data_IF_146628090520
#
_entry.id   IF_146628090520
#
_cell.length_a   1.000
_cell.length_b   1.000
_cell.length_c   1.000
_cell.angle_alpha   90.00
_cell.angle_beta   90.00
_cell.angle_gamma   90.00
#
_symmetry.space_group_name_H-M   'P 1'
#
loop_
_entity.id
_entity.type
_entity.pdbx_description
1 polymer ?
#
# COMPACT_ATOMS: atom_id res chain seq x y z
N UNK A 1 42.16 19.89 -25.96
CA UNK A 1 42.83 20.58 -25.12
C UNK A 1 41.34 21.12 -24.97
N UNK A 2 40.40 20.67 -24.35
CA UNK A 2 40.04 20.23 -22.98
C UNK A 2 40.10 21.14 -21.51
N UNK A 3 38.35 21.38 -22.26
CA UNK A 3 37.48 21.50 -21.31
C UNK A 3 36.30 20.11 -21.20
N UNK A 4 35.69 20.19 -20.29
CA UNK A 4 34.36 19.41 -20.12
C UNK A 4 34.40 17.87 -19.78
N UNK A 5 35.35 17.47 -18.84
CA UNK A 5 34.86 15.88 -18.26
C UNK A 5 35.18 16.27 -16.82
N UNK A 6 34.12 15.92 -16.32
CA UNK A 6 33.94 15.46 -14.85
C UNK A 6 32.40 15.62 -13.93
N UNK A 7 31.33 15.08 -14.65
CA UNK A 7 30.26 14.82 -14.20
C UNK A 7 30.06 13.58 -14.46
N UNK A 8 30.05 12.46 -13.28
CA UNK A 8 29.96 10.83 -13.31
C UNK A 8 31.10 10.40 -11.97
N UNK A 9 30.34 10.37 -11.08
CA UNK A 9 31.08 9.73 -9.97
C UNK A 9 30.24 10.06 -8.79
N UNK A 10 28.43 9.62 -8.32
CA UNK A 10 27.91 9.84 -7.34
C UNK A 10 27.91 8.21 -6.77
N UNK A 11 29.87 7.55 -6.63
CA UNK A 11 29.60 6.64 -5.59
C UNK A 11 29.15 6.74 -4.20
N UNK A 12 28.07 5.98 -4.40
CA UNK A 12 27.20 5.77 -3.53
C UNK A 12 27.97 4.67 -2.05
N UNK A 13 29.25 5.40 -1.56
CA UNK A 13 29.70 4.97 -0.02
C UNK A 13 28.86 3.83 0.70
N UNK A 14 28.56 3.40 1.30
CA UNK A 14 27.97 2.25 2.34
C UNK A 14 28.25 3.50 3.46
N UNK A 15 26.98 4.81 3.90
CA UNK A 15 27.24 5.13 5.01
C UNK A 15 27.85 4.07 5.87
N UNK A 16 29.16 4.06 6.52
CA UNK A 16 29.47 3.72 7.68
C UNK A 16 29.06 4.52 8.86
N UNK A 17 28.62 3.92 10.24
CA UNK A 17 27.69 4.56 10.94
C UNK A 17 28.87 5.33 11.25
N UNK A 18 29.31 7.27 11.35
CA UNK A 18 30.20 7.72 11.92
C UNK A 18 30.64 7.18 13.04
N UNK A 19 31.88 6.95 13.60
CA UNK A 19 32.40 6.68 14.76
C UNK A 19 32.29 7.62 15.84
N UNK A 20 31.88 8.64 15.72
CA UNK A 20 31.73 9.91 16.53
C UNK A 20 30.37 9.95 17.63
N UNK A 21 30.52 8.89 18.77
CA UNK A 21 28.90 8.93 19.61
C UNK A 21 29.39 10.31 20.45
N UNK A 22 29.09 11.22 20.06
CA UNK A 22 28.73 12.45 21.31
C UNK A 22 28.57 12.26 22.53
N UNK A 23 28.90 13.13 23.34
CA UNK A 23 28.69 12.56 25.18
C UNK A 23 27.05 12.45 25.38
N UNK A 24 26.25 12.52 24.67
CA UNK A 24 25.23 12.05 24.86
C UNK A 24 24.54 10.89 23.68
N UNK A 25 25.23 10.14 23.20
CA UNK A 25 24.85 9.33 22.26
C UNK A 25 24.46 7.81 23.51
N UNK A 26 25.21 7.57 24.37
CA UNK A 26 24.20 6.88 24.74
C UNK A 26 22.70 7.29 25.71
N UNK A 27 22.18 8.25 26.05
CA UNK A 27 21.65 9.22 26.84
C UNK A 27 20.48 9.20 25.06
N UNK A 28 20.62 9.72 24.51
CA UNK A 28 19.93 9.54 22.69
C UNK A 28 19.39 7.79 22.58
N UNK A 29 20.65 7.19 22.66
CA UNK A 29 20.07 5.61 22.13
C UNK A 29 19.37 4.96 22.77
N UNK A 30 19.52 5.10 24.22
CA UNK A 30 18.56 4.77 25.83
C UNK A 30 16.79 5.55 25.59
N UNK A 31 17.12 6.70 25.15
CA UNK A 31 16.01 7.16 25.14
C UNK A 31 14.84 6.92 23.98
N UNK A 32 15.62 6.83 22.58
CA UNK A 32 14.95 5.69 21.38
C UNK A 32 14.17 4.82 21.76
N UNK A 33 13.00 4.73 21.38
CA UNK A 33 11.56 4.02 21.25
C UNK A 33 12.21 2.53 20.53
N UNK A 34 12.16 1.17 21.01
CA UNK A 34 12.77 0.41 20.70
C UNK A 34 11.82 0.32 18.96
N UNK A 35 11.17 0.54 18.67
CA UNK A 35 10.50 1.12 17.32
C UNK A 35 11.90 1.24 16.68
N UNK A 36 12.29 2.51 16.55
CA UNK A 36 13.11 3.39 15.73
C UNK A 36 14.55 2.58 16.17
N UNK A 37 15.24 1.72 16.73
CA UNK A 37 16.33 0.84 16.87
C UNK A 37 16.10 -0.22 15.89
N UNK A 38 15.05 -0.73 15.80
CA UNK A 38 15.25 -1.95 14.98
C UNK A 38 14.02 -1.44 13.79
N UNK A 39 13.80 -0.25 13.30
CA UNK A 39 13.18 -0.17 11.76
C UNK A 39 14.36 0.07 10.58
N UNK A 40 13.99 -0.56 9.32
CA UNK A 40 15.22 -0.81 8.40
C UNK A 40 15.58 0.86 7.87
N UNK A 41 16.33 1.07 7.70
CA UNK A 41 17.50 2.30 7.11
C UNK A 41 16.06 3.17 6.25
N UNK A 42 15.37 2.49 5.36
CA UNK A 42 14.49 3.20 4.20
C UNK A 42 13.27 3.63 5.20
N UNK A 43 13.14 3.01 6.21
CA UNK A 43 11.71 3.64 7.24
C UNK A 43 12.32 4.96 8.06
N UNK A 44 13.70 4.78 8.22
CA UNK A 44 13.87 5.92 9.03
C UNK A 44 14.62 7.38 8.26
N UNK A 45 14.16 7.53 6.90
CA UNK A 45 14.29 8.73 5.94
C UNK A 45 13.34 9.32 6.25
N UNK A 46 13.03 10.14 7.61
CA UNK A 46 12.88 11.40 8.12
C UNK A 46 13.83 12.94 7.82
N UNK A 47 14.15 12.92 6.77
CA UNK A 47 15.04 13.87 6.08
C UNK A 47 14.40 15.50 5.94
N UNK A 48 14.09 16.32 6.61
CA UNK A 48 13.55 17.91 6.56
C UNK A 48 12.40 18.62 7.06
N UNK A 49 11.79 17.16 7.78
CA UNK A 49 10.27 17.34 8.60
C UNK A 49 10.70 18.35 9.54
N UNK A 50 10.05 19.20 9.85
CA UNK A 50 10.39 20.10 11.37
C UNK A 50 9.14 19.43 11.66
N UNK A 51 9.06 18.08 13.07
CA UNK A 51 8.01 17.72 13.50
C UNK A 51 7.73 19.32 14.90
N UNK A 52 6.24 19.36 14.57
CA UNK A 52 5.90 20.28 15.47
C UNK A 52 4.77 19.41 15.91
N UNK A 53 4.92 19.51 17.18
CA UNK A 53 4.45 18.70 18.37
C UNK A 53 2.57 19.30 17.82
N UNK A 54 1.90 18.44 18.11
CA UNK A 54 0.29 19.16 17.65
C UNK A 54 -0.54 19.36 18.72
N UNK A 55 -0.92 20.63 18.91
CA UNK A 55 -2.04 21.12 19.85
C UNK A 55 -2.60 20.11 20.77
N UNK A 56 -3.45 19.14 20.36
CA UNK A 56 -4.05 18.59 21.28
C UNK A 56 -3.14 17.86 22.39
N UNK A 57 -1.71 17.32 22.12
CA UNK A 57 -1.18 16.66 22.30
C UNK A 57 -0.34 17.36 23.61
N UNK A 58 0.34 18.56 23.25
CA UNK A 58 0.57 19.82 24.11
C UNK A 58 -0.68 19.92 25.08
N UNK A 59 -2.07 19.68 24.72
CA UNK A 59 -3.20 20.27 26.03
C UNK A 59 -3.74 18.67 26.58
N UNK A 60 -3.35 17.53 26.46
CA UNK A 60 -3.17 16.32 27.25
C UNK A 60 -2.81 16.35 28.53
N UNK A 61 -3.12 15.63 29.30
CA UNK A 61 -3.23 15.04 30.57
C UNK A 61 -1.49 14.56 30.73
N UNK A 62 -0.64 14.50 31.50
CA UNK A 62 0.44 14.00 32.01
C UNK A 62 0.17 12.30 31.83
N UNK A 63 -0.96 11.96 32.35
CA UNK A 63 -0.76 10.57 32.43
C UNK A 63 -1.35 10.23 31.00
N UNK A 64 -2.50 10.75 30.52
CA UNK A 64 -2.78 10.54 28.94
C UNK A 64 -1.46 10.59 27.99
N UNK A 65 -0.55 11.17 27.96
CA UNK A 65 0.18 11.31 27.15
C UNK A 65 1.41 10.15 27.79
N UNK A 66 1.44 9.38 28.81
CA UNK A 66 2.20 8.33 28.75
C UNK A 66 1.39 6.61 28.74
N UNK A 67 0.26 6.79 29.03
CA UNK A 67 -0.89 6.17 28.16
C UNK A 67 -1.19 5.64 26.77
N UNK A 68 -0.64 7.00 26.11
CA UNK A 68 -0.88 7.13 24.66
C UNK A 68 1.09 6.64 24.59
N UNK A 69 1.77 6.96 24.96
CA UNK A 69 3.26 6.61 24.97
C UNK A 69 2.95 4.78 25.19
N UNK A 70 2.55 4.11 25.77
CA UNK A 70 2.57 2.39 25.93
C UNK A 70 1.64 2.05 24.88
N UNK A 71 0.56 2.82 24.43
CA UNK A 71 -0.22 2.10 23.19
C UNK A 71 0.71 2.26 21.93
N UNK A 72 1.53 3.47 21.89
CA UNK A 72 2.46 3.10 20.48
C UNK A 72 3.65 1.99 20.58
N UNK A 73 3.88 2.30 21.88
CA UNK A 73 5.23 1.35 22.13
C UNK A 73 4.77 -0.55 22.02
N UNK A 74 3.47 -0.87 22.48
CA UNK A 74 2.82 -1.60 21.97
C UNK A 74 2.22 -2.23 20.75
N UNK A 75 1.59 -1.16 20.08
CA UNK A 75 1.66 -1.07 18.59
C UNK A 75 2.48 -1.53 17.81
N UNK A 76 3.80 -0.88 18.18
CA UNK A 76 4.97 -1.36 17.05
C UNK A 76 5.51 -2.43 17.51
N UNK A 77 5.60 -2.72 18.94
CA UNK A 77 6.22 -4.12 19.02
C UNK A 77 5.19 -5.33 18.54
N UNK A 78 3.67 -5.30 18.41
CA UNK A 78 3.08 -6.00 17.69
C UNK A 78 2.96 -6.36 15.98
N UNK A 79 3.26 -4.83 15.57
CA UNK A 79 3.15 -4.87 14.37
C UNK A 79 4.98 -5.53 14.07
N UNK A 80 6.04 -5.29 14.79
CA UNK A 80 7.38 -6.17 14.19
C UNK A 80 7.00 -7.52 14.07
N UNK A 81 5.83 -7.90 14.86
CA UNK A 81 5.59 -9.43 15.08
C UNK A 81 4.59 -10.23 13.67
N UNK A 82 4.16 -9.06 12.77
CA UNK A 82 3.22 -9.34 11.47
C UNK A 82 4.39 -8.53 10.31
N UNK A 83 5.58 -8.09 10.70
CA UNK A 83 6.67 -7.83 9.93
C UNK A 83 7.37 -8.78 10.00
N UNK A 84 7.52 -9.42 10.28
CA UNK A 84 9.37 -10.27 10.62
C UNK A 84 9.10 -11.49 9.64
N UNK A 85 7.41 -12.49 9.66
CA UNK A 85 7.36 -13.38 9.05
C UNK A 85 7.60 -12.62 7.18
N UNK A 86 7.29 -11.55 7.14
CA UNK A 86 7.53 -10.75 5.65
C UNK A 86 8.85 -10.13 5.41
N UNK A 87 9.58 -10.66 6.37
CA UNK A 87 11.42 -9.28 5.49
C UNK A 87 11.77 -10.16 4.40
N UNK A 88 11.02 -11.18 4.73
CA UNK A 88 11.68 -12.25 2.72
C UNK A 88 10.76 -11.98 1.78
N UNK A 89 10.12 -11.45 1.83
CA UNK A 89 9.10 -11.16 0.62
C UNK A 89 9.17 -10.25 0.34
N UNK A 90 10.06 -10.55 -1.27
CA UNK A 90 10.16 -9.66 -2.34
C UNK A 90 8.93 -9.08 -2.52
N UNK A 91 9.09 -7.38 -2.33
CA UNK A 91 7.72 -6.50 -2.73
C UNK A 91 7.93 -6.05 -4.06
N UNK A 92 9.26 -6.08 -4.95
CA UNK A 92 9.52 -5.02 -5.97
C UNK A 92 9.25 -6.62 -6.71
N UNK A 93 8.12 -6.50 -7.84
CA UNK A 93 7.79 -7.11 -8.45
C UNK A 93 9.34 -7.37 -9.70
N UNK A 94 9.68 -5.93 -10.00
CA UNK A 94 10.96 -6.11 -11.04
C UNK A 94 11.81 -7.25 -10.55
N UNK A 95 12.46 -7.21 -9.40
CA UNK A 95 13.58 -7.35 -8.60
C UNK A 95 13.40 -9.58 -8.61
N UNK A 96 12.00 -9.29 -8.30
CA UNK A 96 11.66 -10.84 -8.29
C UNK A 96 12.11 -11.54 -9.51
N UNK A 97 11.32 -10.42 -10.82
CA UNK A 97 11.33 -11.15 -12.22
C UNK A 97 12.49 -11.04 -13.64
N UNK A 98 13.25 -9.94 -12.60
CA UNK A 98 14.58 -9.76 -13.42
C UNK A 98 15.30 -11.13 -13.78
N UNK A 99 15.93 -11.94 -12.68
CA UNK A 99 16.44 -13.32 -12.46
C UNK A 99 15.99 -13.95 -13.64
N UNK A 100 14.35 -14.18 -12.90
CA UNK A 100 13.96 -15.33 -14.03
C UNK A 100 14.01 -14.81 -15.45
N UNK A 101 13.99 -14.11 -15.85
CA UNK A 101 13.85 -13.61 -16.79
C UNK A 101 14.86 -13.64 -17.47
N UNK A 102 16.15 -13.12 -17.28
CA UNK A 102 17.29 -13.35 -17.47
C UNK A 102 17.85 -14.40 -17.58
N UNK A 103 17.53 -15.48 -16.89
CA UNK A 103 18.14 -16.89 -16.97
C UNK A 103 17.33 -17.55 -18.15
N UNK A 104 16.21 -17.29 -18.43
CA UNK A 104 15.09 -17.71 -19.66
C UNK A 104 15.96 -17.08 -21.09
N UNK A 105 16.52 -15.87 -21.00
CA UNK A 105 16.98 -15.36 -21.99
C UNK A 105 18.42 -15.84 -22.53
N UNK A 106 19.33 -16.25 -21.30
CA UNK A 106 20.47 -16.77 -21.81
C UNK A 106 20.35 -18.82 -22.00
N UNK A 107 19.38 -19.32 -21.35
CA UNK A 107 19.34 -20.38 -21.94
C UNK A 107 19.00 -20.36 -23.43
N UNK A 108 17.74 -19.84 -23.57
CA UNK A 108 17.58 -20.05 -25.33
C UNK A 108 18.00 -19.01 -26.23
N UNK A 109 18.72 -17.94 -25.81
CA UNK A 109 19.32 -16.82 -27.04
C UNK A 109 20.58 -16.83 -26.78
N UNK A 110 21.41 -17.72 -25.69
CA UNK A 110 23.43 -17.32 -25.49
C UNK A 110 23.39 -16.11 -24.84
N UNK A 111 22.29 -15.11 -24.49
CA UNK A 111 22.43 -14.01 -24.17
C UNK A 111 22.48 -13.45 -23.00
N UNK A 112 23.49 -12.65 -22.78
CA UNK A 112 23.70 -12.48 -21.40
C UNK A 112 23.23 -10.97 -21.18
N UNK A 113 22.39 -10.53 -21.50
CA UNK A 113 22.28 -8.49 -21.95
C UNK A 113 21.31 -8.49 -20.64
N UNK A 114 21.60 -7.55 -19.99
CA UNK A 114 20.54 -7.09 -19.13
C UNK A 114 19.37 -6.74 -19.41
N UNK A 115 18.08 -7.34 -19.31
CA UNK A 115 16.61 -7.57 -19.80
C UNK A 115 15.82 -6.46 -19.54
N UNK A 116 16.52 -5.39 -17.95
CA UNK A 116 16.17 -4.04 -18.12
C UNK A 116 16.37 -2.90 -19.39
N UNK A 117 17.31 -3.49 -19.78
CA UNK A 117 18.30 -2.63 -20.54
C UNK A 117 17.81 -2.74 -21.86
N UNK A 118 17.65 -4.21 -22.55
CA UNK A 118 16.80 -4.03 -23.57
C UNK A 118 15.39 -3.92 -24.11
N UNK A 119 15.23 -3.16 -24.97
CA UNK A 119 14.35 -2.56 -25.63
C UNK A 119 13.29 -3.54 -26.80
N UNK A 120 11.92 -3.43 -26.41
CA UNK A 120 10.87 -4.12 -27.06
C UNK A 120 9.99 -3.32 -27.95
N UNK A 121 10.23 -3.88 -29.34
CA UNK A 121 9.28 -2.54 -29.75
C UNK A 121 8.19 -3.60 -30.67
N UNK A 122 6.85 -3.18 -30.84
CA UNK A 122 5.41 -4.20 -30.94
C UNK A 122 5.30 -3.03 -31.78
N UNK A 123 4.83 -3.49 -33.48
CA UNK A 123 3.83 -2.51 -34.01
C UNK A 123 2.23 -3.60 -33.99
N UNK A 124 1.45 -3.15 -32.98
CA UNK A 124 0.23 -3.94 -32.74
C UNK A 124 -0.43 -3.77 -34.04
N UNK A 125 -1.37 -4.07 -34.57
CA UNK A 125 -2.58 -4.56 -35.33
C UNK A 125 -3.78 -3.62 -34.77
N UNK A 126 -3.91 -2.84 -35.63
CA UNK A 126 -5.35 -2.07 -34.81
C UNK A 126 -6.58 -2.95 -35.63
N UNK A 127 -7.36 -3.94 -34.62
CA UNK A 127 -7.87 -4.77 -34.99
C UNK A 127 -9.39 -4.46 -34.37
N UNK A 128 -10.29 -4.48 -35.60
CA UNK A 128 -12.09 -4.08 -34.95
C UNK A 128 -12.54 -5.47 -34.22
N UNK A 129 -13.50 -5.21 -33.61
CA UNK A 129 -14.36 -6.12 -33.17
C UNK A 129 -14.78 -6.97 -34.53
N UNK A 130 -14.83 -8.12 -34.50
CA UNK A 130 -14.20 -9.34 -35.61
C UNK A 130 -12.85 -9.35 -36.53
N UNK A 131 -12.19 -8.81 -35.43
CA UNK A 131 -10.63 -9.33 -36.12
C UNK A 131 -10.34 -8.57 -37.34
N UNK A 132 -11.14 -8.03 -38.08
CA UNK A 132 -10.81 -6.81 -39.47
C UNK A 132 -9.64 -6.17 -39.17
N UNK A 133 -8.72 -6.05 -39.81
CA UNK A 133 -7.25 -5.26 -39.51
C UNK A 133 -7.40 -4.05 -40.79
N UNK A 134 -7.70 -2.65 -39.62
CA UNK A 134 -7.75 -1.54 -40.08
C UNK A 134 -6.27 -1.16 -41.05
N UNK A 135 -5.05 -1.56 -40.82
CA UNK A 135 -4.23 -1.52 -41.95
C UNK A 135 -3.08 -0.37 -40.91
N UNK A 136 -3.79 0.32 -40.10
CA UNK A 136 -3.43 0.91 -39.01
C UNK A 136 -2.48 -0.05 -37.90
N UNK A 137 -1.30 0.61 -37.41
CA UNK A 137 -0.62 0.31 -36.16
C UNK A 137 -0.49 1.11 -35.00
N UNK A 138 -0.43 0.31 -33.98
CA UNK A 138 0.27 1.32 -32.55
C UNK A 138 1.80 1.03 -32.16
N UNK A 139 2.78 1.80 -32.16
CA UNK A 139 3.89 1.19 -31.28
C UNK A 139 3.69 0.94 -29.99
N UNK A 140 3.81 0.14 -29.73
CA UNK A 140 4.03 -0.03 -28.20
C UNK A 140 5.59 -0.48 -27.64
N UNK A 141 6.33 0.90 -27.21
CA UNK A 141 7.72 0.39 -26.64
C UNK A 141 7.86 0.27 -25.13
N UNK A 142 8.62 -1.04 -25.10
CA UNK A 142 8.97 -0.95 -23.48
C UNK A 142 10.31 -1.83 -23.32
N UNK A 143 10.61 -1.91 -21.82
CA UNK A 143 12.06 -2.79 -21.54
C UNK A 143 11.66 -4.09 -21.79
N UNK A 144 12.31 -5.09 -22.11
CA UNK A 144 11.67 -6.82 -22.53
C UNK A 144 11.04 -6.49 -20.87
N UNK A 145 11.80 -6.43 -19.72
CA UNK A 145 11.21 -6.70 -18.60
C UNK A 145 9.85 -6.67 -18.22
N UNK A 146 9.66 -5.01 -18.63
CA UNK A 146 8.26 -4.55 -17.87
C UNK A 146 7.19 -5.16 -19.12
N UNK A 147 7.91 -5.89 -20.42
CA UNK A 147 7.31 -6.08 -21.66
C UNK A 147 6.43 -7.64 -21.33
N UNK A 148 7.35 -8.30 -20.29
CA UNK A 148 7.20 -9.86 -19.63
C UNK A 148 6.10 -9.40 -18.73
N UNK A 149 6.63 -8.60 -17.47
CA UNK A 149 5.45 -8.23 -16.42
C UNK A 149 4.02 -7.96 -16.93
N UNK A 150 3.92 -7.06 -18.06
CA UNK A 150 2.96 -7.11 -18.85
C UNK A 150 1.67 -8.04 -19.53
N UNK A 151 2.67 -8.93 -19.21
CA UNK A 151 2.06 -10.52 -19.82
C UNK A 151 2.02 -10.43 -21.53
N UNK A 152 2.06 -12.18 -22.35
CA UNK A 152 1.60 -11.91 -23.28
C UNK A 152 0.43 -12.68 -23.82
N UNK A 153 -0.56 -12.35 -24.46
CA UNK A 153 -1.36 -13.17 -25.02
C UNK A 153 -1.50 -14.52 -25.72
N UNK A 154 -1.99 -15.24 -25.54
CA UNK A 154 -1.76 -16.38 -26.93
C UNK A 154 -1.72 -16.05 -28.28
N UNK A 155 -2.84 -15.27 -28.71
CA UNK A 155 -2.70 -14.68 -30.31
C UNK A 155 -1.18 -13.83 -30.51
N UNK A 156 -0.34 -13.33 -29.13
CA UNK A 156 0.44 -12.30 -29.74
C UNK A 156 1.75 -13.12 -30.06
N UNK A 157 2.19 -14.86 -29.51
CA UNK A 157 2.50 -15.43 -29.87
C UNK A 157 2.88 -16.45 -31.31
N UNK A 158 1.54 -15.94 -32.07
CA UNK A 158 1.91 -16.31 -33.41
C UNK A 158 3.17 -15.23 -34.15
N UNK A 159 3.84 -15.95 -35.42
CA UNK A 159 5.02 -15.39 -35.50
C UNK A 159 4.39 -14.08 -36.63
N UNK A 160 3.06 -14.25 -37.28
CA UNK A 160 2.81 -13.17 -37.92
C UNK A 160 1.80 -12.11 -37.13
N UNK A 161 1.36 -11.78 -35.68
CA UNK A 161 0.81 -11.45 -35.28
C UNK A 161 1.33 -9.98 -35.08
N UNK A 162 2.24 -9.85 -34.61
CA UNK A 162 2.83 -7.93 -34.87
C UNK A 162 3.71 -7.75 -35.96
N UNK A 163 3.15 -6.56 -36.75
CA UNK A 163 3.88 -6.30 -37.45
C UNK A 163 5.68 -5.79 -38.05
N UNK A 164 5.83 -5.90 -39.35
CA UNK A 164 7.15 -5.81 -40.01
C UNK A 164 7.77 -4.72 -39.03
N UNK A 165 8.86 -4.45 -38.74
CA UNK A 165 9.38 -3.90 -37.76
C UNK A 165 9.82 -3.95 -35.94
N UNK A 166 8.57 -4.91 -35.63
CA UNK A 166 8.82 -5.44 -34.54
C UNK A 166 10.15 -6.43 -34.27
N UNK A 167 10.43 -6.33 -33.14
CA UNK A 167 11.92 -6.57 -32.48
C UNK A 167 12.29 -6.37 -31.43
N UNK A 168 13.51 -6.88 -30.46
CA UNK A 168 14.21 -6.25 -29.32
C UNK A 168 15.27 -5.75 -30.22
N UNK A 169 15.48 -4.89 -29.68
CA UNK A 169 16.88 -3.63 -29.90
C UNK A 169 17.47 -3.35 -28.22
N UNK A 170 18.92 -3.21 -28.94
CA UNK A 170 20.15 -3.22 -27.55
C UNK A 170 20.76 -1.84 -28.22
N UNK A 171 20.77 -0.78 -26.94
CA UNK A 171 22.04 0.48 -27.15
C UNK A 171 23.00 -0.35 -27.54
N UNK A 172 23.95 0.13 -28.77
CA UNK A 172 25.33 0.21 -29.07
C UNK A 172 26.07 0.98 -27.89
N UNK A 173 27.10 0.34 -27.87
CA UNK A 173 28.35 1.50 -27.34
C UNK A 173 28.04 3.17 -28.09
N UNK A 174 27.64 3.79 -28.79
CA UNK A 174 27.44 4.90 -29.02
C UNK A 174 25.74 5.28 -28.83
N UNK A 175 25.30 4.58 -28.28
CA UNK A 175 23.84 5.20 -27.84
C UNK A 175 22.74 4.94 -28.57
N UNK A 176 23.12 4.07 -30.07
CA UNK A 176 22.18 3.91 -30.64
C UNK A 176 21.44 2.62 -31.04
N UNK A 177 20.23 2.20 -31.20
CA UNK A 177 19.53 1.46 -30.89
C UNK A 177 19.76 0.26 -32.12
N UNK A 178 20.20 -0.45 -31.75
CA UNK A 178 20.91 -1.93 -32.49
C UNK A 178 20.28 -3.23 -32.53
N UNK A 179 19.31 -3.60 -33.89
CA UNK A 179 18.23 -4.56 -33.28
C UNK A 179 19.01 -6.03 -32.96
N UNK A 180 18.34 -6.99 -32.15
CA UNK A 180 18.92 -8.13 -32.20
C UNK A 180 18.49 -9.27 -32.51
N UNK A 181 18.99 -9.84 -34.04
CA UNK A 181 18.14 -10.57 -34.59
C UNK A 181 17.88 -12.23 -34.27
N UNK A 182 18.58 -12.50 -33.17
CA UNK A 182 18.54 -13.97 -32.60
C UNK A 182 16.84 -13.69 -31.74
N UNK A 183 16.60 -12.74 -31.13
CA UNK A 183 15.48 -12.70 -30.27
C UNK A 183 14.15 -12.12 -31.03
N UNK A 184 13.65 -13.80 -31.75
CA UNK A 184 12.47 -12.87 -32.65
C UNK A 184 11.58 -12.67 -31.38
N UNK A 185 10.20 -11.68 -31.38
CA UNK A 185 9.46 -11.17 -30.78
C UNK A 185 8.36 -12.61 -30.62
N UNK A 186 8.31 -13.33 -31.38
CA UNK A 186 6.92 -14.45 -31.10
C UNK A 186 7.49 -15.75 -30.61
N UNK A 187 8.94 -15.60 -30.48
CA UNK A 187 9.35 -16.57 -29.50
C UNK A 187 9.46 -16.04 -28.29
N UNK A 188 9.68 -14.46 -27.97
CA UNK A 188 9.94 -14.21 -26.58
C UNK A 188 8.36 -14.14 -26.09
N UNK A 189 7.94 -13.94 -26.84
CA UNK A 189 6.04 -13.88 -26.19
C UNK A 189 5.82 -15.14 -25.69
N UNK A 190 6.16 -16.43 -26.57
CA UNK A 190 5.74 -17.93 -26.25
C UNK A 190 6.56 -18.25 -24.60
N UNK A 191 7.97 -17.76 -24.98
CA UNK A 191 8.71 -18.15 -23.68
C UNK A 191 8.48 -17.23 -22.40
N UNK A 192 7.83 -16.16 -22.72
CA UNK A 192 7.34 -15.42 -21.24
C UNK A 192 5.96 -15.66 -20.41
N UNK A 193 5.24 -16.02 -21.56
CA UNK A 193 3.81 -16.81 -21.30
C UNK A 193 4.22 -18.27 -20.43
N UNK A 194 5.37 -18.67 -20.83
CA UNK A 194 5.69 -20.37 -20.54
C UNK A 194 6.06 -20.21 -19.23
N UNK A 195 7.05 -19.07 -18.81
CA UNK A 195 7.43 -18.77 -17.15
C UNK A 195 6.26 -18.51 -16.69
N UNK A 196 5.48 -17.94 -16.67
CA UNK A 196 4.24 -17.46 -15.95
C UNK A 196 4.78 -16.96 -15.03
N UNK A 197 5.55 -15.88 -14.80
CA UNK A 197 5.92 -14.78 -14.10
C UNK A 197 4.94 -14.72 -13.13
N UNK A 198 3.51 -14.03 -13.25
CA UNK A 198 2.23 -13.64 -12.78
C UNK A 198 1.93 -15.30 -11.33
N UNK A 199 1.83 -16.51 -12.20
CA UNK A 199 1.82 -17.15 -11.26
C UNK A 199 2.71 -17.91 -10.27
N UNK A 200 4.17 -17.93 -10.51
CA UNK A 200 5.25 -17.65 -9.79
C UNK A 200 4.96 -16.39 -9.01
N UNK A 201 5.00 -15.53 -8.93
CA UNK A 201 4.89 -14.57 -8.09
C UNK A 201 3.58 -14.40 -7.43
N UNK A 202 2.71 -15.24 -7.58
CA UNK A 202 1.26 -15.53 -6.67
C UNK A 202 1.76 -16.82 -5.56
N UNK A 203 2.79 -17.90 -6.03
CA UNK A 203 3.25 -18.99 -5.15
C UNK A 203 3.87 -17.65 -4.31
N UNK A 204 4.99 -17.41 -4.70
CA UNK A 204 5.58 -16.75 -3.95
C UNK A 204 5.11 -15.60 -2.69
N UNK A 205 3.99 -15.22 -2.94
CA UNK A 205 3.48 -13.90 -2.14
C UNK A 205 2.54 -15.14 -1.38
N UNK A 206 1.89 -16.33 -1.80
CA UNK A 206 0.80 -17.44 -0.64
C UNK A 206 1.68 -18.05 0.14
N UNK A 207 3.20 -18.46 -0.30
CA UNK A 207 3.92 -19.11 0.55
C UNK A 207 4.04 -18.18 1.80
N UNK A 208 4.29 -16.62 1.93
CA UNK A 208 4.43 -16.13 3.11
C UNK A 208 3.27 -15.84 3.68
N UNK A 209 2.21 -14.83 2.73
CA UNK A 209 1.05 -14.59 3.82
C UNK A 209 -0.15 -15.67 3.89
N UNK A 210 -0.06 -16.72 3.16
CA UNK A 210 -1.02 -17.89 3.32
C UNK A 210 -0.14 -19.46 3.67
N UNK A 211 0.83 -19.48 4.64
CA UNK A 211 1.52 -20.52 4.65
C UNK A 211 0.39 -21.98 4.78
N UNK A 212 1.07 -22.63 4.44
CA UNK A 212 0.38 -24.08 4.19
C UNK A 212 0.26 -24.68 5.88
N UNK A 213 1.23 -24.68 6.36
CA UNK A 213 1.67 -25.26 8.15
C UNK A 213 0.18 -24.60 8.72
N UNK A 214 -0.71 -25.10 9.30
CA UNK A 214 -1.72 -24.52 10.06
C UNK A 214 -1.72 -23.77 10.96
N UNK A 215 -0.19 -24.22 11.94
CA UNK A 215 -0.22 -23.43 13.06
C UNK A 215 0.61 -22.37 13.13
N UNK A 216 1.63 -21.90 11.74
CA UNK A 216 2.23 -20.64 11.23
C UNK A 216 1.05 -19.86 10.39
N UNK A 217 -0.04 -20.14 9.75
CA UNK A 217 -1.04 -19.50 9.54
C UNK A 217 -1.88 -18.92 10.80
N UNK A 218 -2.15 -20.08 11.63
CA UNK A 218 -3.58 -19.36 13.03
C UNK A 218 -2.25 -18.65 13.85
N UNK A 219 -0.62 -18.61 13.97
CA UNK A 219 -0.15 -17.49 14.65
C UNK A 219 -0.14 -16.21 13.43
N UNK A 220 0.24 -16.45 12.54
CA UNK A 220 -0.13 -15.10 11.53
C UNK A 220 -1.46 -14.17 11.61
N UNK A 221 -2.18 -14.98 11.45
CA UNK A 221 -3.53 -14.51 11.87
C UNK A 221 -3.84 -13.77 13.16
N UNK A 222 -3.40 -13.89 14.82
CA UNK A 222 -3.41 -13.68 16.01
C UNK A 222 -2.72 -13.10 16.16
N UNK A 223 -0.85 -12.14 15.13
CA UNK A 223 -0.42 -11.64 15.36
C UNK A 223 -1.37 -10.88 14.52
N UNK A 224 -1.40 -10.23 13.21
CA UNK A 224 -2.20 -9.54 12.43
C UNK A 224 -3.45 -9.08 13.30
N UNK A 225 -4.68 -9.47 13.94
CA UNK A 225 -5.57 -9.38 14.84
C UNK A 225 -5.18 -8.72 15.94
N UNK A 226 -4.01 -8.97 16.38
CA UNK A 226 -3.17 -8.33 17.59
C UNK A 226 -2.72 -6.90 17.17
N UNK A 227 -2.26 -6.99 16.26
CA UNK A 227 -1.41 -5.48 15.72
C UNK A 227 -2.75 -4.28 15.37
N UNK A 228 -3.67 -5.19 14.59
CA UNK A 228 -5.14 -4.29 14.22
C UNK A 228 -5.52 -3.74 15.65
N UNK A 229 -5.85 -4.48 16.81
CA UNK A 229 -6.38 -4.27 18.00
C UNK A 229 -5.51 -3.39 18.40
N UNK A 230 -4.63 -3.27 18.70
CA UNK A 230 -3.12 -1.98 19.06
C UNK A 230 -3.89 -0.67 18.43
N UNK A 231 -3.83 -0.99 17.13
CA UNK A 231 -3.76 0.57 15.91
C UNK A 231 -5.28 0.91 16.29
N UNK A 232 -6.25 0.12 16.73
CA UNK A 232 -7.12 0.77 16.88
C UNK A 232 -7.74 1.14 18.41
N UNK A 233 -7.27 0.27 19.13
CA UNK A 233 -6.91 0.92 20.78
C UNK A 233 -6.15 2.48 20.19
N UNK A 234 -4.78 2.73 20.52
CA UNK A 234 -4.38 4.09 19.77
C UNK A 234 -4.80 4.62 19.01
N UNK A 235 -5.90 4.65 18.16
CA UNK A 235 -6.89 5.72 17.34
C UNK A 235 -7.89 5.90 17.84
N UNK A 236 -8.60 5.18 18.76
CA UNK A 236 -9.36 5.91 19.74
C UNK A 236 -9.47 6.58 20.70
N UNK A 237 -7.72 6.46 21.57
CA UNK A 237 -7.20 7.39 22.42
C UNK A 237 -7.30 8.47 21.68
N UNK A 238 -6.36 8.21 20.22
CA UNK A 238 -5.86 9.67 19.50
C UNK A 238 -7.27 10.33 19.54
N UNK A 239 -8.34 10.17 19.05
CA UNK A 239 -9.65 10.81 18.87
C UNK A 239 -10.07 11.00 20.15
N UNK A 240 -10.15 10.69 21.45
CA UNK A 240 -10.86 11.11 22.54
C UNK A 240 -9.94 12.01 22.59
N UNK A 241 -8.53 12.03 23.25
CA UNK A 241 -8.01 13.85 23.37
C UNK A 241 -7.42 14.49 22.19
N UNK A 242 -8.31 14.26 20.96
CA UNK A 242 -8.69 15.36 20.13
C UNK A 242 -9.77 15.98 20.14
N UNK A 243 -10.45 15.52 21.08
CA UNK A 243 -12.11 16.00 20.98
C UNK A 243 -13.00 15.23 19.86
N UNK A 244 -12.46 14.50 18.98
CA UNK A 244 -13.19 13.44 18.14
C UNK A 244 -14.36 13.15 19.04
N UNK A 245 -13.98 12.31 19.76
CA UNK A 245 -14.92 11.35 20.62
C UNK A 245 -15.34 11.53 21.67
N UNK A 246 -16.70 11.22 22.32
CA UNK A 246 -16.60 11.67 23.50
C UNK A 246 -15.99 10.02 24.37
N UNK A 247 -16.13 10.79 25.79
CA UNK A 247 -15.24 9.67 26.81
C UNK A 247 -16.24 8.23 26.77
N UNK A 248 -18.01 8.58 26.47
CA UNK A 248 -18.84 7.45 26.65
C UNK A 248 -17.92 6.44 24.95
N UNK A 249 -18.26 6.88 24.29
CA UNK A 249 -17.74 6.63 22.78
C UNK A 249 -16.24 5.69 22.98
N UNK A 250 -15.45 6.10 23.43
CA UNK A 250 -14.17 5.71 23.88
C UNK A 250 -14.42 4.32 25.05
N UNK A 251 -15.31 4.17 26.04
CA UNK A 251 -15.08 3.65 26.69
C UNK A 251 -15.96 2.00 25.98
N UNK A 252 -16.93 2.52 24.99
CA UNK A 252 -17.60 1.46 23.76
C UNK A 252 -17.15 1.21 23.04
N UNK A 253 -16.10 1.70 22.24
CA UNK A 253 -14.62 0.92 21.63
C UNK A 253 -14.01 0.48 22.37
N UNK A 254 -13.71 0.36 23.77
CA UNK A 254 -12.95 -0.60 24.22
C UNK A 254 -13.39 -1.88 24.46
N UNK A 255 -14.80 -1.81 24.19
CA UNK A 255 -15.62 -3.01 24.58
C UNK A 255 -15.56 -3.86 23.23
N UNK A 256 -15.68 -3.15 22.02
CA UNK A 256 -15.67 -3.48 20.63
C UNK A 256 -14.11 -4.33 20.34
N UNK A 257 -13.34 -3.43 21.15
CA UNK A 257 -11.64 -4.29 20.88
C UNK A 257 -11.59 -5.71 21.92
N UNK A 258 -12.22 -6.08 22.83
CA UNK A 258 -12.23 -7.04 23.51
C UNK A 258 -13.49 -7.78 23.57
N UNK A 259 -14.07 -7.58 22.26
CA UNK A 259 -14.95 -8.75 21.51
C UNK A 259 -15.91 -9.04 22.75
N UNK A 260 -16.67 -8.24 23.52
CA UNK A 260 -17.54 -8.13 24.57
C UNK A 260 -18.69 -7.95 23.64
N UNK A 261 -19.92 -9.17 24.61
CA UNK A 261 -21.45 -9.35 24.05
C UNK A 261 -22.26 -8.21 24.01
N UNK A 262 -23.39 -7.96 23.69
CA UNK A 262 -24.25 -6.80 23.88
C UNK A 262 -23.54 -5.98 24.19
N UNK A 263 -23.02 -5.30 23.20
CA UNK A 263 -22.83 -3.94 23.20
C UNK A 263 -23.58 -2.76 22.92
N UNK A 264 -23.77 -2.14 23.66
CA UNK A 264 -24.56 -0.90 23.46
C UNK A 264 -24.12 0.80 23.58
N UNK A 265 -24.46 1.27 22.74
CA UNK A 265 -24.15 3.06 22.93
C UNK A 265 -25.52 3.66 22.81
N UNK A 266 -25.70 4.44 23.76
CA UNK A 266 -26.88 5.09 24.39
C UNK A 266 -28.06 4.22 24.43
N UNK A 267 -28.11 3.23 24.96
CA UNK A 267 -28.66 2.11 25.34
C UNK A 267 -29.66 1.63 24.31
N UNK A 268 -28.83 1.59 23.10
CA UNK A 268 -29.05 0.32 21.58
C UNK A 268 -28.30 0.00 21.39
N UNK A 269 -28.48 -1.21 21.08
CA UNK A 269 -27.43 -1.87 20.33
C UNK A 269 -26.39 -1.52 19.21
N UNK A 270 -25.14 -2.19 19.46
CA UNK A 270 -24.25 -1.59 18.27
C UNK A 270 -23.98 -2.73 17.54
N UNK A 271 -23.99 -1.85 16.10
CA UNK A 271 -23.97 -2.86 14.98
C UNK A 271 -22.54 -3.14 14.54
N UNK A 272 -22.03 -3.84 13.93
CA UNK A 272 -20.30 -3.91 13.65
C UNK A 272 -20.67 -3.94 12.04
N UNK A 273 -20.71 -3.34 10.63
CA UNK A 273 -20.81 -3.52 9.38
C UNK A 273 -19.53 -3.29 8.90
N UNK A 274 -19.18 -4.32 7.51
CA UNK A 274 -17.92 -3.84 7.00
C UNK A 274 -18.87 -3.40 5.15
N UNK A 275 -17.64 -2.24 4.92
CA UNK A 275 -18.57 -1.37 4.17
C UNK A 275 -18.06 -2.14 2.30
N UNK A 276 -18.91 -1.75 1.78
CA UNK A 276 -19.14 -2.38 0.10
C UNK A 276 -19.59 -0.56 -0.88
N UNK A 277 -18.84 -0.88 -1.68
CA UNK A 277 -19.48 0.42 -2.70
C UNK A 277 -18.93 -0.56 -4.05
N UNK A 278 -20.71 -0.51 -4.29
CA UNK A 278 -20.93 -0.76 -5.69
C UNK A 278 -21.06 -2.18 -5.60
N UNK A 279 -21.39 -2.96 -4.54
CA UNK A 279 -20.88 -4.58 -4.90
C UNK A 279 -19.39 -5.19 -4.35
N UNK A 280 -18.67 -4.26 -4.25
CA UNK A 280 -17.02 -4.15 -4.08
C UNK A 280 -16.65 -4.35 -3.09
N UNK A 281 -16.50 -5.24 -1.65
CA UNK A 281 -16.06 -5.16 -0.09
C UNK A 281 -14.88 -4.25 -0.09
N UNK A 282 -14.83 -3.51 0.83
CA UNK A 282 -13.89 -2.46 1.05
C UNK A 282 -13.24 -3.10 2.05
N UNK A 283 -11.94 -3.09 1.83
CA UNK A 283 -11.02 -3.80 3.21
C UNK A 283 -10.14 -2.92 4.22
N UNK A 284 -10.08 -3.07 5.27
CA UNK A 284 -9.31 -2.05 6.40
C UNK A 284 -10.80 -0.94 6.61
N UNK A 285 -11.66 -0.89 6.52
CA UNK A 285 -12.63 -0.25 6.70
C UNK A 285 -14.02 -0.76 7.43
N UNK A 286 -13.99 -0.58 9.08
CA UNK A 286 -15.58 -0.86 9.99
C UNK A 286 -15.90 0.37 10.11
N UNK A 287 -17.56 0.08 9.90
CA UNK A 287 -18.47 0.61 10.70
C UNK A 287 -19.16 0.34 11.78
N UNK A 288 -19.35 1.12 12.90
CA UNK A 288 -19.86 0.74 13.65
C UNK A 288 -21.03 2.13 14.11
N UNK A 289 -22.53 1.04 13.69
CA UNK A 289 -23.39 2.10 14.24
C UNK A 289 -24.64 1.32 15.31
N UNK A 290 -25.26 2.52 16.06
CA UNK A 290 -25.95 2.08 16.56
C UNK A 290 -26.99 2.59 16.05
N UNK A 291 -28.39 1.73 15.80
CA UNK A 291 -29.09 1.90 14.28
C UNK A 291 -30.25 3.05 14.93
N UNK A 292 -29.77 3.93 14.34
CA UNK A 292 -31.36 5.11 14.09
C UNK A 292 -32.49 4.25 13.67
N UNK A 293 -33.44 4.32 14.49
CA UNK A 293 -34.67 3.44 14.46
C UNK A 293 -34.54 4.04 12.87
N UNK A 294 -34.48 3.40 11.74
CA UNK A 294 -34.85 3.82 10.39
C UNK A 294 -36.02 4.60 10.14
N UNK A 295 -37.03 4.44 10.77
CA UNK A 295 -38.79 4.49 10.47
C UNK A 295 -38.20 6.28 11.45
N UNK A 296 -37.79 6.64 12.96
CA UNK A 296 -37.35 7.53 13.30
C UNK A 296 -36.31 8.61 12.04
N UNK A 297 -35.63 8.20 11.85
CA UNK A 297 -34.76 8.86 10.68
C UNK A 297 -35.52 9.31 9.57
N UNK A 298 -36.16 8.31 9.18
CA UNK A 298 -37.33 8.60 7.85
C UNK A 298 -37.67 9.38 7.80
N UNK A 299 -38.84 9.58 9.08
CA UNK A 299 -39.72 10.29 9.49
C UNK A 299 -39.18 11.88 10.15
N UNK A 300 -38.06 11.70 10.82
CA UNK A 300 -37.59 13.09 10.58
C UNK A 300 -37.34 13.61 9.44
N UNK A 301 -36.54 12.89 8.70
CA UNK A 301 -36.03 13.84 7.01
C UNK A 301 -37.12 13.83 6.28
N UNK A 302 -38.49 13.07 6.73
CA UNK A 302 -39.61 13.22 5.92
C UNK A 302 -40.48 14.37 6.76
N UNK A 303 -40.39 14.61 7.56
CA UNK A 303 -41.23 15.61 8.54
C UNK A 303 -40.37 17.36 8.17
N UNK A 304 -39.28 17.35 7.37
CA UNK A 304 -38.39 18.85 7.31
C UNK A 304 -39.21 18.82 5.75
N UNK A 305 -39.48 20.32 5.74
CA UNK A 305 -39.98 21.15 4.45
C UNK A 305 -39.24 21.06 3.95
N UNK A 306 -39.23 21.07 2.03
CA UNK A 306 -38.75 20.93 1.05
C UNK A 306 -37.40 21.67 1.21
N UNK A 307 -37.71 23.57 1.20
CA UNK A 307 -36.96 24.41 1.44
C UNK A 307 -35.59 24.16 2.76
N UNK A 308 -36.28 23.56 4.21
CA UNK A 308 -35.61 23.31 5.19
C UNK A 308 -34.62 21.48 5.21
N UNK A 309 -35.05 20.66 4.27
CA UNK A 309 -34.25 19.70 3.45
C UNK A 309 -33.47 20.16 2.35
N UNK A 310 -33.23 20.97 1.14
CA UNK A 310 -32.27 21.65 0.99
C UNK A 310 -31.29 22.35 1.57
N UNK A 311 -31.48 23.14 2.99
CA UNK A 311 -30.80 24.08 3.72
C UNK A 311 -30.35 22.50 4.85
N UNK A 312 -30.88 21.80 4.98
CA UNK A 312 -29.75 20.79 6.02
C UNK A 312 -28.79 19.63 4.80
N UNK A 313 -28.93 19.85 3.89
CA UNK A 313 -28.33 18.96 3.16
C UNK A 313 -26.73 20.15 2.80
N UNK A 314 -26.94 21.50 2.92
CA UNK A 314 -26.01 22.51 2.78
C UNK A 314 -25.26 22.47 4.26
N UNK A 315 -26.11 22.36 5.52
CA UNK A 315 -25.83 22.67 6.30
C UNK A 315 -24.70 21.43 6.63
N UNK A 316 -25.32 20.23 6.30
CA UNK A 316 -24.09 19.30 6.38
C UNK A 316 -22.82 19.48 6.08
N UNK A 317 -22.36 20.43 5.12
CA UNK A 317 -21.26 20.93 5.07
C UNK A 317 -20.43 21.79 5.90
N UNK A 318 -21.51 22.36 6.23
CA UNK A 318 -21.21 24.11 7.32
C UNK A 318 -20.81 23.47 8.91
N UNK A 319 -21.38 22.47 9.58
CA UNK A 319 -21.37 21.75 10.86
C UNK A 319 -19.68 21.78 11.32
N UNK A 320 -18.54 22.30 10.82
CA UNK A 320 -17.58 22.43 11.26
C UNK A 320 -16.80 23.64 11.71
N UNK A 321 -17.79 24.59 11.57
CA UNK A 321 -17.01 25.95 11.82
C UNK A 321 -18.00 26.67 12.50
N UNK A 322 -19.13 26.71 13.47
CA UNK A 322 -20.01 27.34 14.12
C UNK A 322 -20.65 26.61 15.41
N UNK A 323 -20.17 27.18 16.30
CA UNK A 323 -20.51 27.49 17.93
C UNK A 323 -20.40 26.50 18.98
N UNK A 324 -19.85 26.92 20.56
CA UNK A 324 -19.49 25.73 21.58
C UNK A 324 -20.81 25.73 22.35
N UNK A 325 -21.22 24.53 22.39
CA UNK A 325 -22.25 23.76 23.15
C UNK A 325 -22.28 22.16 23.28
N UNK A 326 -22.56 21.64 24.68
CA UNK A 326 -22.72 20.32 24.99
C UNK A 326 -23.42 19.41 24.60
N UNK A 327 -24.28 19.87 23.55
CA UNK A 327 -25.71 19.22 23.11
C UNK A 327 -25.60 18.45 21.66
N UNK A 328 -24.01 18.84 21.16
CA UNK A 328 -23.69 18.23 20.08
C UNK A 328 -22.65 17.04 20.34
N UNK A 329 -22.49 16.29 21.16
CA UNK A 329 -21.70 14.97 21.84
C UNK A 329 -22.34 13.94 21.13
N UNK A 330 -23.76 13.58 20.65
CA UNK A 330 -23.93 13.11 19.91
C UNK A 330 -24.18 12.71 18.68
N UNK A 331 -23.91 13.70 17.95
CA UNK A 331 -23.39 13.76 16.52
C UNK A 331 -22.06 13.96 16.18
N UNK A 332 -20.87 13.63 17.21
CA UNK A 332 -19.43 14.03 16.72
C UNK A 332 -19.15 12.13 16.18
N UNK A 333 -19.79 12.40 15.03
CA UNK A 333 -19.03 11.20 14.02
C UNK A 333 -17.75 10.04 14.87
N UNK A 334 -18.61 8.89 14.44
CA UNK A 334 -17.84 7.34 14.54
C UNK A 334 -16.18 7.83 13.33
#
# INVERSE_FOLDING_TARGET
>A
MDELQDVNEVSSSPVLPAQNNGVHYERIVQALPPAIKSTPPVRLLLTGTAVSTPGWYLRASELDRQYLKELIDKRWLLQRLVDAPLQDLQQDIKAFAKPLLSLLMSSNFNSYDDVSQLTLRLYVPDRILFGIDRGASHLRESTLLDAALHNFEEPETAVDYFRSGSGVFRHNLRGELSRVPSMRVNRIATLCRELDIGGQYQTHLKAHLLPADAQKRQTLERHGAASEKAAFELASLMALLKDDISSNAYGVLRQVRENTSGIRFHRRPLHSHRLSLMGFKLHGVVLFSAEGDADLVRAAVEALAPDARASWLDWSGMLSLMSPGNDMDKFKLL
#
